data_IF_150733679498
#
_entry.id   IF_150733679498
#
_cell.length_a   1.000
_cell.length_b   1.000
_cell.length_c   1.000
_cell.angle_alpha   90.00
_cell.angle_beta   90.00
_cell.angle_gamma   90.00
#
_symmetry.space_group_name_H-M   'P 1'
#
loop_
_entity.id
_entity.type
_entity.pdbx_description
1 polymer ?
#
# COMPACT_ATOMS: atom_id res chain seq x y z
N UNK A 1 1.62 8.98 -17.49
CA UNK A 1 0.79 9.09 -19.01
C UNK A 1 0.31 7.51 -19.50
N UNK A 2 1.71 6.62 -19.47
CA UNK A 2 1.28 5.53 -19.96
C UNK A 2 0.67 4.59 -18.85
N UNK A 3 1.06 5.16 -17.10
CA UNK A 3 0.90 3.96 -15.89
C UNK A 3 -0.84 4.57 -15.50
N UNK A 4 -1.23 6.14 -16.30
CA UNK A 4 -2.41 6.56 -15.86
C UNK A 4 -3.42 6.00 -16.70
N UNK A 5 -3.17 5.79 -17.92
CA UNK A 5 -4.29 4.97 -18.74
C UNK A 5 -4.15 3.90 -18.34
N UNK A 6 -3.30 2.84 -17.73
CA UNK A 6 -3.43 1.55 -17.39
C UNK A 6 -4.73 1.37 -16.15
N UNK A 7 -4.25 2.45 -15.57
CA UNK A 7 -4.89 2.51 -14.59
C UNK A 7 -6.43 2.87 -14.43
N UNK A 8 -7.17 4.19 -15.22
CA UNK A 8 -7.86 5.03 -15.50
C UNK A 8 -8.90 3.90 -16.87
N UNK A 9 -8.02 3.94 -18.00
CA UNK A 9 -8.63 3.63 -19.19
C UNK A 9 -8.87 1.43 -19.04
N UNK A 10 -8.35 1.16 -18.58
CA UNK A 10 -7.76 -0.22 -18.56
C UNK A 10 -8.61 -0.59 -17.42
N UNK A 11 -8.16 -0.70 -15.97
CA UNK A 11 -9.03 -1.15 -15.17
C UNK A 11 -10.14 -0.63 -14.78
N UNK A 12 -9.98 1.05 -14.71
CA UNK A 12 -11.47 1.77 -14.37
C UNK A 12 -12.58 1.68 -15.64
N UNK A 13 -11.95 1.44 -16.31
CA UNK A 13 -13.04 0.97 -18.05
C UNK A 13 -13.72 -0.29 -17.58
N UNK A 14 -12.71 -1.19 -17.33
CA UNK A 14 -13.43 -2.60 -17.00
C UNK A 14 -14.30 -2.75 -15.97
N UNK A 15 -13.70 -1.91 -14.96
CA UNK A 15 -14.99 -1.35 -13.66
C UNK A 15 -16.15 -0.78 -14.09
N UNK A 16 -16.21 0.01 -14.70
CA UNK A 16 -17.61 0.46 -15.34
C UNK A 16 -18.05 0.13 -16.56
N UNK A 17 -17.79 -0.87 -16.95
CA UNK A 17 -18.27 -1.73 -17.76
C UNK A 17 -18.64 -2.99 -17.06
N UNK A 18 -18.27 -3.69 -15.97
CA UNK A 18 -18.59 -4.61 -15.44
C UNK A 18 -19.98 -4.16 -14.21
N UNK A 19 -20.11 -2.24 -13.83
CA UNK A 19 -20.88 -1.98 -13.37
C UNK A 19 -22.65 -1.75 -14.20
N UNK A 20 -22.32 -1.74 -15.07
CA UNK A 20 -23.76 -1.71 -16.51
C UNK A 20 -24.03 -2.99 -16.63
N UNK A 21 -23.35 -4.27 -15.86
CA UNK A 21 -23.83 -5.36 -16.15
C UNK A 21 -23.98 -6.01 -14.33
N UNK A 22 -24.12 -5.10 -13.32
CA UNK A 22 -24.23 -5.73 -12.16
C UNK A 22 -23.08 -6.38 -11.99
N UNK A 23 -21.77 -6.43 -11.70
CA UNK A 23 -20.63 -7.41 -11.50
C UNK A 23 -19.90 -6.05 -10.52
N UNK A 24 -18.81 -6.56 -9.97
CA UNK A 24 -17.97 -5.77 -9.43
C UNK A 24 -16.63 -6.33 -9.60
N UNK A 25 -15.59 -5.58 -10.18
CA UNK A 25 -14.34 -6.25 -10.15
C UNK A 25 -13.44 -6.18 -8.70
N UNK A 26 -12.88 -7.53 -8.48
CA UNK A 26 -11.88 -7.79 -7.80
C UNK A 26 -10.80 -8.19 -8.71
N UNK A 27 -9.12 -7.19 -8.13
CA UNK A 27 -8.03 -7.11 -8.89
C UNK A 27 -7.04 -7.50 -7.82
N UNK A 28 -5.99 -8.20 -8.50
CA UNK A 28 -4.86 -8.35 -7.50
C UNK A 28 -4.12 -7.04 -8.21
N UNK A 29 -3.16 -6.87 -7.06
CA UNK A 29 -2.39 -5.62 -6.81
C UNK A 29 -1.26 -5.77 -7.68
N UNK A 30 -0.66 -6.67 -8.92
CA UNK A 30 0.46 -6.94 -8.98
C UNK A 30 1.32 -5.82 -10.31
N UNK A 31 2.25 -6.04 -10.16
CA UNK A 31 3.44 -5.51 -11.23
C UNK A 31 4.92 -5.82 -10.99
N UNK A 32 5.03 -7.04 -10.92
CA UNK A 32 6.22 -7.75 -11.48
C UNK A 32 6.22 -7.95 -12.93
N UNK A 33 7.29 -8.33 -13.35
CA UNK A 33 7.10 -8.79 -14.75
C UNK A 33 7.19 -8.19 -15.86
N UNK A 34 7.00 -6.68 -15.80
CA UNK A 34 7.30 -5.77 -17.30
C UNK A 34 5.66 -5.25 -17.00
N UNK A 35 5.18 -4.89 -15.74
CA UNK A 35 4.26 -4.34 -15.69
C UNK A 35 4.56 -2.24 -16.08
N UNK A 36 3.53 -2.14 -16.95
CA UNK A 36 4.02 -0.68 -17.04
C UNK A 36 3.39 0.42 -16.19
N UNK A 37 2.40 0.35 -15.23
CA UNK A 37 2.01 0.78 -14.02
C UNK A 37 2.54 0.87 -12.56
N UNK A 38 1.43 2.11 -11.85
CA UNK A 38 2.01 2.87 -10.18
C UNK A 38 0.84 1.80 -9.81
N UNK A 39 1.54 0.77 -8.73
CA UNK A 39 0.72 0.04 -8.13
C UNK A 39 -0.60 0.64 -7.39
N UNK A 40 -0.42 1.34 -6.95
CA UNK A 40 -1.70 2.72 -5.93
C UNK A 40 -2.83 2.99 -6.88
N UNK A 41 -2.23 3.30 -8.01
CA UNK A 41 -3.28 3.75 -8.56
C UNK A 41 -3.97 2.75 -9.77
N UNK A 42 -3.14 2.07 -9.92
CA UNK A 42 -3.95 0.49 -10.67
C UNK A 42 -4.95 -0.11 -9.82
N UNK A 43 -4.33 -0.54 -8.69
CA UNK A 43 -5.36 -0.72 -7.93
C UNK A 43 -5.99 -0.11 -6.86
N UNK A 44 -6.28 1.50 -6.98
CA UNK A 44 -7.02 2.00 -6.74
C UNK A 44 -8.51 2.02 -7.73
N UNK A 45 -8.32 1.62 -9.07
CA UNK A 45 -9.35 1.93 -10.45
C UNK A 45 -9.92 1.20 -10.06
N UNK A 46 -10.26 -0.16 -9.67
CA UNK A 46 -10.74 -1.53 -9.14
C UNK A 46 -12.31 -0.89 -7.99
N UNK A 47 -13.06 -1.89 -8.11
CA UNK A 47 -13.79 -2.19 -6.39
C UNK A 47 -13.71 -2.79 -5.09
N UNK A 48 -12.90 -4.10 -5.19
CA UNK A 48 -12.09 -4.33 -4.56
C UNK A 48 -10.93 -4.64 -4.92
N UNK A 49 -9.55 -5.00 -3.99
CA UNK A 49 -8.18 -5.19 -4.24
C UNK A 49 -8.08 -6.39 -3.50
N UNK A 50 -7.04 -6.96 -4.36
CA UNK A 50 -6.33 -8.07 -3.16
C UNK A 50 -4.63 -8.21 -3.29
N UNK A 51 -3.39 -8.88 -2.46
CA UNK A 51 -2.96 -9.64 -2.75
C UNK A 51 -2.81 -10.87 -3.27
N UNK A 52 -2.00 -11.78 -2.85
CA UNK A 52 -1.63 -12.85 -2.99
C UNK A 52 -0.51 -13.85 -2.08
N UNK A 53 -0.61 -14.54 -1.31
CA UNK A 53 0.69 -15.07 -0.80
C UNK A 53 0.13 -16.89 -0.80
N UNK A 54 1.53 -17.08 -0.26
CA UNK A 54 1.72 -18.55 -0.55
C UNK A 54 1.86 -19.07 0.83
N UNK A 55 1.74 -20.33 0.76
CA UNK A 55 1.63 -21.03 2.51
C UNK A 55 2.80 -20.97 2.88
N UNK A 56 4.11 -20.91 2.30
CA UNK A 56 5.72 -20.37 2.95
C UNK A 56 6.36 -19.95 1.93
N UNK A 57 7.45 -19.05 2.11
CA UNK A 57 8.28 -18.75 1.83
C UNK A 57 8.41 -16.90 1.95
N UNK A 58 8.54 -16.46 1.00
CA UNK A 58 8.19 -14.60 1.00
C UNK A 58 7.88 -14.22 -0.18
N UNK A 59 6.82 -14.94 -0.58
CA UNK A 59 5.69 -14.58 -1.90
C UNK A 59 4.33 -13.99 -1.48
N UNK A 60 4.18 -12.89 -1.76
CA UNK A 60 3.21 -11.80 -0.81
C UNK A 60 3.28 -11.02 -0.09
N UNK A 61 5.03 -11.05 0.24
CA UNK A 61 5.75 -9.78 1.30
C UNK A 61 4.94 -8.64 0.86
N UNK A 62 5.44 -8.22 -0.63
CA UNK A 62 4.88 -6.88 -1.40
C UNK A 62 3.45 -6.61 -1.25
N UNK A 63 2.97 -7.72 -2.27
CA UNK A 63 1.60 -7.61 -3.16
C UNK A 63 0.82 -7.29 -2.03
N UNK A 64 0.87 -7.76 -0.66
CA UNK A 64 -0.63 -8.29 -0.08
C UNK A 64 -0.34 -6.12 0.85
N UNK A 65 1.11 -5.87 1.35
CA UNK A 65 1.26 -4.41 1.50
C UNK A 65 0.97 -3.79 0.79
N UNK A 66 1.05 -3.97 -0.69
CA UNK A 66 0.71 -2.73 -1.82
C UNK A 66 -0.96 -2.90 -1.75
N UNK A 67 -1.24 -3.91 -1.71
CA UNK A 67 -2.89 -4.03 -1.96
C UNK A 67 -3.45 -3.51 -0.54
N UNK A 68 -3.05 -3.82 0.78
CA UNK A 68 -3.60 -2.91 1.62
C UNK A 68 -3.31 -1.47 2.11
N UNK A 69 -2.23 -1.04 1.42
CA UNK A 69 -2.14 0.12 1.28
C UNK A 69 -3.03 0.92 0.43
N UNK A 70 -2.82 0.70 -1.30
CA UNK A 70 -4.02 0.89 -1.98
C UNK A 70 -5.44 0.85 -1.56
N UNK A 71 -5.83 -0.09 -0.51
CA UNK A 71 -6.89 0.15 -0.13
C UNK A 71 -7.08 1.00 0.74
N UNK A 72 -6.28 1.71 2.01
CA UNK A 72 -6.70 2.28 2.98
C UNK A 72 -6.78 3.79 2.28
N UNK A 73 -5.85 3.89 1.17
CA UNK A 73 -5.79 5.36 0.91
C UNK A 73 -6.53 5.60 -0.25
N UNK A 74 -7.36 4.99 -0.77
CA UNK A 74 -8.72 4.82 -2.04
C UNK A 74 -10.20 4.70 -1.26
N UNK A 75 -9.86 4.55 -0.06
CA UNK A 75 -11.31 4.40 0.91
C UNK A 75 -11.90 2.66 0.64
N UNK A 76 -10.91 2.10 0.35
CA UNK A 76 -11.74 0.64 0.48
C UNK A 76 -11.55 -0.68 1.76
N UNK A 77 -12.51 -1.26 2.35
CA UNK A 77 -12.89 -1.90 3.50
C UNK A 77 -12.10 -2.84 3.36
N UNK A 78 -12.60 -3.83 1.97
CA UNK A 78 -11.93 -5.25 1.73
C UNK A 78 -10.59 -5.21 1.13
N UNK A 79 -9.79 -5.94 2.22
CA UNK A 79 -8.72 -5.92 0.99
C UNK A 79 -8.39 -7.63 1.49
N UNK A 80 -8.48 -8.25 -0.01
CA UNK A 80 -8.53 -9.53 -0.18
C UNK A 80 -7.11 -10.34 -0.37
N UNK A 81 -7.04 -11.37 -0.55
CA UNK A 81 -6.12 -12.20 -0.64
C UNK A 81 -6.09 -13.44 -1.46
N UNK A 82 -5.69 -13.90 -2.79
CA UNK A 82 -5.28 -15.15 -2.96
C UNK A 82 -4.62 -16.05 -1.83
N UNK A 83 -4.99 -16.88 -1.08
CA UNK A 83 -4.72 -17.22 -0.39
C UNK A 83 -3.84 -18.25 -0.16
N UNK A 84 -2.96 -18.43 1.17
CA UNK A 84 -2.15 -20.27 1.19
C UNK A 84 -1.68 -21.06 -0.21
N UNK A 85 -1.66 -20.25 -1.33
CA UNK A 85 -0.82 -20.94 -2.71
C UNK A 85 0.10 -21.80 -2.40
N UNK A 86 0.23 -22.95 -2.98
CA UNK A 86 1.62 -23.93 -2.63
C UNK A 86 1.92 -24.95 -3.80
N UNK A 87 3.41 -25.29 -3.78
CA UNK A 87 3.67 -25.97 -4.79
C UNK A 87 4.47 -27.12 -4.41
N UNK A 88 5.24 -28.16 -4.89
CA UNK A 88 5.69 -29.05 -4.70
C UNK A 88 5.46 -30.02 -4.53
N UNK A 89 5.54 -30.16 -3.21
CA UNK A 89 4.36 -32.03 -2.19
C UNK A 89 2.83 -31.53 -2.21
N UNK A 90 2.07 -32.47 -2.85
CA UNK A 90 0.94 -32.38 -3.08
C UNK A 90 0.39 -32.77 -1.71
N UNK A 91 -0.70 -32.45 -1.15
CA UNK A 91 -1.91 -33.01 -0.21
C UNK A 91 -0.72 -32.99 1.19
N UNK A 92 0.21 -32.41 1.08
CA UNK A 92 1.42 -32.06 2.42
C UNK A 92 1.04 -31.45 3.33
N UNK A 93 0.61 -30.16 3.22
CA UNK A 93 0.16 -28.87 3.90
C UNK A 93 -1.85 -29.28 4.22
N UNK A 94 -1.84 -28.38 5.34
CA UNK A 94 -3.19 -29.01 6.59
C UNK A 94 -3.18 -27.34 7.60
N UNK A 95 -4.20 -27.30 8.00
CA UNK A 95 -4.69 -25.62 8.65
C UNK A 95 -3.35 -25.51 10.03
N UNK A 96 -3.09 -26.47 10.49
CA UNK A 96 -2.13 -25.81 11.40
C UNK A 96 -0.70 -25.41 10.98
N UNK A 97 -0.33 -25.38 9.91
CA UNK A 97 0.92 -25.09 9.16
C UNK A 97 0.26 -23.89 8.53
N UNK A 98 -0.64 -23.82 8.04
CA UNK A 98 -1.18 -22.30 6.91
C UNK A 98 -1.60 -21.38 8.31
N UNK A 99 -1.73 -21.78 9.14
CA UNK A 99 -2.21 -20.70 10.32
C UNK A 99 -1.15 -19.50 10.47
N UNK A 100 0.12 -19.66 10.63
CA UNK A 100 1.01 -18.91 11.26
C UNK A 100 0.92 -17.79 9.81
N UNK A 101 1.25 -18.47 8.45
CA UNK A 101 1.08 -17.70 7.26
C UNK A 101 -0.02 -16.57 7.26
N UNK A 102 -1.35 -17.19 7.38
CA UNK A 102 -2.10 -16.54 7.17
C UNK A 102 -2.31 -15.18 8.78
N UNK A 103 -1.74 -15.79 9.87
CA UNK A 103 -1.78 -14.63 10.88
C UNK A 103 -0.81 -13.48 10.56
N UNK A 104 0.47 -13.88 10.00
CA UNK A 104 1.33 -13.06 9.20
C UNK A 104 0.49 -11.81 8.38
N UNK A 105 -0.52 -12.73 7.19
CA UNK A 105 -0.91 -11.46 6.09
C UNK A 105 -2.02 -10.40 6.79
N UNK A 106 -3.04 -11.40 7.84
CA UNK A 106 -3.63 -10.73 8.42
C UNK A 106 -3.10 -9.16 9.02
N UNK A 107 -1.79 -9.04 10.07
CA UNK A 107 -1.03 -8.08 9.99
C UNK A 107 -0.69 -7.32 8.95
N UNK A 108 -0.24 -7.68 7.37
CA UNK A 108 -0.28 -6.57 6.89
C UNK A 108 -1.48 -6.15 6.15
N UNK A 109 -2.55 -6.03 6.64
CA UNK A 109 -3.55 -5.65 6.45
C UNK A 109 -5.12 -6.26 5.34
N UNK A 110 -4.89 -7.68 5.56
CA UNK A 110 -5.74 -8.93 4.29
C UNK A 110 -6.74 -8.63 5.81
N UNK A 111 -7.82 -8.87 4.80
CA UNK A 111 -9.12 -8.85 5.76
C UNK A 111 -10.31 -9.69 5.34
N UNK A 112 -10.04 -10.29 3.79
CA UNK A 112 -11.44 -11.02 2.81
C UNK A 112 -10.55 -12.23 2.39
N UNK A 113 -10.19 -13.14 3.19
CA UNK A 113 -9.32 -14.17 2.44
C UNK A 113 -10.05 -14.76 1.24
N UNK A 114 -9.58 -15.16 0.06
CA UNK A 114 -9.51 -16.21 -1.17
C UNK A 114 -9.23 -17.45 -0.96
N UNK A 115 -9.47 -18.78 -0.68
CA UNK A 115 -8.89 -19.73 -0.52
C UNK A 115 -8.23 -20.37 -1.75
N UNK A 116 -6.99 -20.07 -2.17
CA UNK A 116 -6.38 -20.52 -3.66
C UNK A 116 -5.57 -22.31 -3.30
N UNK A 117 -6.49 -23.39 -3.45
CA UNK A 117 -7.44 -23.45 -4.44
C UNK A 117 -8.72 -24.84 -4.09
N UNK A 118 -9.60 -24.52 -4.38
CA UNK A 118 -10.94 -25.21 -4.44
C UNK A 118 -10.48 -25.94 -5.84
N UNK A 119 -10.29 -27.16 -6.26
CA UNK A 119 -9.98 -28.04 -7.70
C UNK A 119 -11.28 -28.57 -7.70
N UNK A 120 -12.25 -28.37 -8.74
CA UNK A 120 -13.44 -29.75 -9.39
C UNK A 120 -12.85 -30.90 -9.15
N UNK A 121 -13.59 -31.91 -8.51
CA UNK A 121 -13.45 -33.26 -8.46
C UNK A 121 -14.29 -34.38 -9.25
N UNK A 122 -14.19 -34.31 -10.51
CA UNK A 122 -15.07 -35.08 -11.48
C UNK A 122 -15.59 -36.34 -11.24
N UNK A 123 -14.77 -36.93 -10.73
CA UNK A 123 -15.26 -38.47 -10.31
C UNK A 123 -15.27 -38.72 -8.78
N UNK A 124 -16.15 -39.61 -8.55
CA UNK A 124 -16.29 -40.18 -7.04
C UNK A 124 -15.31 -41.32 -6.47
N UNK A 125 -14.85 -42.08 -7.44
CA UNK A 125 -13.99 -42.88 -7.16
C UNK A 125 -12.73 -43.28 -6.71
N UNK A 126 -11.98 -42.01 -7.67
CA UNK A 126 -10.80 -41.64 -7.59
C UNK A 126 -10.16 -40.53 -6.32
N UNK A 127 -9.43 -41.26 -5.53
CA UNK A 127 -8.83 -40.34 -4.38
C UNK A 127 -7.38 -40.69 -4.85
N UNK A 128 -6.56 -39.44 -4.56
CA UNK A 128 -6.75 -38.30 -3.72
C UNK A 128 -7.40 -37.40 -4.82
N UNK A 129 -7.79 -37.54 -6.03
CA UNK A 129 -8.53 -36.81 -6.86
C UNK A 129 -7.86 -36.20 -8.56
N UNK A 130 -8.13 -35.43 -9.03
CA UNK A 130 -7.68 -34.08 -9.94
C UNK A 130 -6.71 -33.54 -8.88
N UNK A 131 -5.64 -33.25 -9.12
CA UNK A 131 -4.60 -31.75 -8.71
C UNK A 131 -4.04 -31.00 -9.98
N UNK A 132 -3.79 -29.79 -9.24
CA UNK A 132 -2.61 -29.17 -10.85
C UNK A 132 -1.16 -29.24 -10.07
N UNK A 133 -0.78 -28.60 -10.61
CA UNK A 133 1.10 -28.44 -10.48
C UNK A 133 1.17 -27.63 -9.04
N UNK A 134 0.10 -26.57 -8.64
CA UNK A 134 -0.19 -25.68 -7.29
C UNK A 134 -1.48 -25.98 -6.92
N UNK A 135 -1.49 -26.03 -5.34
CA UNK A 135 -2.56 -26.16 -4.42
C UNK A 135 -2.57 -25.13 -3.98
N UNK A 136 -3.42 -24.96 -2.60
CA UNK A 136 -3.87 -26.10 -1.28
C UNK A 136 -4.61 -26.57 -1.76
N UNK A 137 -5.02 -28.19 -1.42
CA UNK A 137 -6.12 -29.04 -2.32
C UNK A 137 -6.99 -28.40 -1.29
N UNK A 138 -8.04 -27.69 -1.19
CA UNK A 138 -9.08 -27.47 -0.22
C UNK A 138 -10.53 -27.73 -0.53
N UNK A 139 -9.89 -29.04 -1.51
CA UNK A 139 -11.31 -29.98 -2.40
C UNK A 139 -11.74 -30.94 -1.35
N UNK A 140 -12.83 -31.32 -1.61
CA UNK A 140 -13.90 -32.62 -0.68
C UNK A 140 -13.19 -33.83 -0.76
N UNK A 141 -12.38 -34.35 -1.21
CA UNK A 141 -10.71 -35.54 -1.75
C UNK A 141 -9.70 -35.06 -0.56
N UNK A 142 -9.61 -34.16 -0.07
CA UNK A 142 -8.37 -34.07 0.85
C UNK A 142 -9.04 -34.71 2.58
N UNK A 143 -8.06 -35.54 2.98
CA UNK A 143 -8.43 -36.01 4.18
C UNK A 143 -8.85 -35.45 5.56
N UNK A 144 -8.82 -33.56 5.25
CA UNK A 144 -8.91 -33.34 6.79
C UNK A 144 -10.31 -32.20 5.82
N UNK A 145 -10.84 -32.46 4.48
CA UNK A 145 -11.83 -31.10 4.33
C UNK A 145 -13.18 -31.71 5.43
N UNK A 146 -13.30 -32.53 5.55
CA UNK A 146 -14.99 -32.51 6.48
C UNK A 146 -14.79 -31.98 7.67
N UNK A 147 -13.41 -31.70 8.17
CA UNK A 147 -13.07 -31.20 9.44
C UNK A 147 -12.63 -29.45 9.39
N UNK A 148 -12.50 -28.95 8.14
CA UNK A 148 -12.53 -27.48 7.54
C UNK A 148 -13.39 -26.42 8.23
N UNK A 149 -14.16 -26.61 8.57
CA UNK A 149 -14.97 -26.03 9.13
C UNK A 149 -14.43 -25.15 10.11
N UNK A 150 -14.05 -26.12 11.37
CA UNK A 150 -12.80 -25.02 12.18
C UNK A 150 -11.83 -23.71 11.60
N UNK A 151 -11.25 -24.68 10.83
CA UNK A 151 -10.37 -23.10 10.18
C UNK A 151 -10.89 -22.18 9.52
N UNK A 152 -12.26 -22.37 8.67
CA UNK A 152 -13.06 -21.72 8.44
C UNK A 152 -13.89 -20.49 8.85
N UNK A 153 -14.58 -20.97 10.38
CA UNK A 153 -14.50 -20.27 11.58
C UNK A 153 -13.50 -19.39 12.34
N UNK A 154 -11.81 -19.74 12.24
CA UNK A 154 -11.14 -18.89 12.82
C UNK A 154 -10.90 -18.23 11.73
N UNK A 155 -11.09 -18.01 10.56
CA UNK A 155 -10.75 -17.19 9.10
C UNK A 155 -11.72 -16.15 9.24
N UNK A 156 -13.08 -16.84 9.02
CA UNK A 156 -14.46 -15.53 9.20
C UNK A 156 -14.15 -14.39 10.54
N UNK A 157 -13.94 -15.65 11.66
CA UNK A 157 -13.81 -14.20 12.84
C UNK A 157 -12.93 -13.05 12.90
N UNK A 158 -11.42 -13.77 11.71
CA UNK A 158 -10.32 -12.73 12.05
C UNK A 158 -10.89 -11.56 10.91
N UNK A 159 -11.41 -12.01 9.91
CA UNK A 159 -11.98 -11.55 8.85
C UNK A 159 -12.99 -10.04 8.87
N UNK A 160 -14.04 -10.68 9.91
CA UNK A 160 -14.66 -10.02 10.48
C UNK A 160 -14.48 -8.32 11.13
N UNK A 161 -13.47 -9.05 12.11
CA UNK A 161 -12.48 -8.14 13.32
C UNK A 161 -12.09 -7.39 12.43
N UNK A 162 -11.20 -7.52 11.48
CA UNK A 162 -10.44 -6.55 10.81
C UNK A 162 -10.80 -5.92 9.54
N UNK A 163 -12.39 -5.52 9.55
CA UNK A 163 -13.09 -4.92 9.30
C UNK A 163 -13.79 -3.99 9.90
N UNK A 164 -13.79 -4.14 11.17
CA UNK A 164 -14.74 -3.21 11.73
C UNK A 164 -13.52 -2.20 11.63
N UNK A 165 -13.90 -0.38 12.09
CA UNK A 165 -13.10 0.73 12.19
C UNK A 165 -12.54 1.06 11.12
N UNK A 166 -11.47 1.31 11.45
CA UNK A 166 -10.45 1.84 10.40
C UNK A 166 -8.85 1.61 11.19
N UNK A 167 -7.94 1.28 9.72
CA UNK A 167 -6.99 1.02 10.48
C UNK A 167 -6.09 1.84 10.75
N UNK A 168 -4.94 2.07 11.69
CA UNK A 168 -4.26 3.34 12.55
C UNK A 168 -2.82 3.20 11.70
N UNK A 169 -2.32 3.91 10.87
CA UNK A 169 -0.97 4.34 10.68
C UNK A 169 -0.47 5.53 10.90
N UNK A 170 0.49 5.43 11.76
CA UNK A 170 1.74 6.89 11.73
C UNK A 170 1.90 7.76 10.50
N UNK A 171 2.68 6.70 9.79
CA UNK A 171 3.44 7.06 8.38
C UNK A 171 2.81 6.89 7.16
N UNK A 172 2.89 8.19 6.24
CA UNK A 172 2.85 8.04 4.76
C UNK A 172 3.98 7.91 4.05
N UNK A 173 4.39 6.92 3.31
CA UNK A 173 5.52 7.03 2.25
C UNK A 173 5.29 7.40 1.31
N UNK A 174 5.75 8.79 0.60
CA UNK A 174 5.25 8.57 -0.43
C UNK A 174 5.85 7.65 -1.52
N UNK A 175 5.70 7.56 -2.87
CA UNK A 175 6.14 6.05 -3.32
C UNK A 175 6.96 6.87 -4.34
N UNK A 176 6.87 7.93 -4.41
CA UNK A 176 7.69 9.03 -5.89
C UNK A 176 6.47 9.73 -7.28
N UNK A 177 7.14 9.84 -8.31
CA UNK A 177 6.26 10.05 -9.62
C UNK A 177 6.99 9.62 -10.65
N UNK A 178 7.66 8.72 -10.56
CA UNK A 178 8.31 7.66 -11.78
C UNK A 178 7.60 6.18 -11.78
N UNK A 179 7.65 6.04 -13.04
CA UNK A 179 6.73 4.18 -13.17
C UNK A 179 7.45 4.08 -14.29
N UNK A 180 7.55 2.59 -14.13
CA UNK A 180 6.76 1.87 -13.44
C UNK A 180 7.02 1.15 -11.64
N UNK A 181 6.25 0.98 -11.09
CA UNK A 181 6.63 1.02 -9.36
C UNK A 181 5.82 -0.24 -9.01
N UNK A 182 6.25 -0.55 -8.52
CA UNK A 182 5.89 -2.22 -7.84
C UNK A 182 5.63 -1.65 -6.17
N UNK A 183 6.15 -1.05 -5.15
CA UNK A 183 6.23 -0.44 -4.27
C UNK A 183 6.49 0.72 -3.83
N UNK A 184 6.23 1.14 -2.91
CA UNK A 184 7.40 2.34 -2.19
C UNK A 184 8.45 1.56 -1.13
N UNK A 185 9.59 2.49 -0.70
CA UNK A 185 10.74 2.32 -0.24
C UNK A 185 10.40 2.73 1.29
N UNK A 186 10.26 2.13 2.19
CA UNK A 186 10.81 2.71 3.90
C UNK A 186 11.95 3.13 4.31
N UNK A 187 12.39 4.15 3.62
CA UNK A 187 13.80 5.16 4.13
C UNK A 187 13.46 6.68 4.69
N UNK A 188 13.50 6.23 5.93
CA UNK A 188 13.88 5.60 6.71
C UNK A 188 13.01 4.43 7.27
N UNK A 189 13.20 2.86 7.47
CA UNK A 189 12.58 2.20 7.88
C UNK A 189 11.42 2.48 9.25
N UNK A 190 10.35 1.98 9.18
CA UNK A 190 9.32 2.35 9.77
C UNK A 190 9.62 1.51 11.39
N UNK A 191 9.56 2.78 12.49
CA UNK A 191 10.16 2.32 13.94
C UNK A 191 9.58 1.02 14.31
N UNK A 192 9.84 0.40 15.07
CA UNK A 192 8.82 -0.60 16.26
C UNK A 192 7.39 -0.14 16.56
N UNK A 193 6.37 -0.99 16.84
CA UNK A 193 5.50 -0.39 17.34
C UNK A 193 4.36 0.98 16.75
N UNK A 194 5.10 0.86 15.64
CA UNK A 194 4.22 1.87 14.56
C UNK A 194 3.34 0.94 13.43
N UNK A 195 3.11 1.50 12.55
CA UNK A 195 2.53 1.43 11.78
C UNK A 195 2.32 2.45 9.82
N UNK A 196 2.60 1.73 9.05
CA UNK A 196 2.26 3.13 7.54
C UNK A 196 1.22 2.78 6.50
N UNK A 197 1.77 3.11 5.82
CA UNK A 197 0.81 3.26 3.96
C UNK A 197 1.77 4.25 3.32
N UNK A 198 1.72 2.59 1.90
CA UNK A 198 2.25 3.88 1.10
C UNK A 198 1.17 4.67 0.45
N UNK A 199 1.61 5.99 -0.41
CA UNK A 199 0.42 6.56 -0.62
C UNK A 199 1.51 7.35 -1.81
N UNK A 200 0.45 7.73 -2.86
CA UNK A 200 0.91 8.31 -4.29
C UNK A 200 0.59 9.71 -4.33
N UNK A 201 1.03 10.61 -5.57
CA UNK A 201 1.10 12.07 -5.83
C UNK A 201 0.07 12.23 -6.24
N UNK A 202 -1.01 11.51 -6.81
CA UNK A 202 -2.70 11.50 -7.28
C UNK A 202 -2.82 11.44 -5.59
N UNK A 203 -3.15 10.97 -4.64
CA UNK A 203 -3.83 11.10 -3.07
C UNK A 203 -3.45 12.25 -2.47
N UNK A 204 -2.19 12.69 -2.64
CA UNK A 204 -1.48 13.82 -2.20
C UNK A 204 -1.95 14.66 -2.67
N UNK A 205 -2.49 15.18 -3.66
CA UNK A 205 -2.60 16.41 -4.78
C UNK A 205 -4.09 16.45 -4.27
N UNK A 206 -5.32 15.57 -4.47
CA UNK A 206 -6.65 15.46 -4.90
C UNK A 206 -7.19 15.26 -3.21
N UNK A 207 -6.79 14.45 -2.66
CA UNK A 207 -7.80 13.91 -1.73
C UNK A 207 -7.08 14.57 -0.34
N UNK A 208 -5.46 14.61 -0.06
CA UNK A 208 -5.36 14.94 1.04
C UNK A 208 -5.01 16.31 1.76
N UNK A 209 -5.73 16.30 2.95
CA UNK A 209 -5.71 17.98 3.86
C UNK A 209 -5.01 17.83 5.08
N UNK A 210 -5.05 18.23 6.16
CA UNK A 210 -4.78 19.13 7.20
C UNK A 210 -5.58 18.85 8.18
N UNK A 211 -5.80 17.75 9.47
CA UNK A 211 -7.04 18.06 10.45
C UNK A 211 -6.30 18.30 11.78
N UNK A 212 -5.96 19.10 12.45
CA UNK A 212 -5.44 18.64 13.59
C UNK A 212 -4.33 18.38 14.02
N UNK A 213 -3.31 18.93 12.93
CA UNK A 213 -1.82 18.78 12.69
C UNK A 213 -1.48 17.35 11.98
N UNK A 214 -2.58 16.18 11.53
CA UNK A 214 -2.49 15.12 10.86
C UNK A 214 -3.07 15.33 9.48
N UNK A 215 -2.45 14.70 8.89
CA UNK A 215 -2.71 14.64 7.48
C UNK A 215 -4.18 13.45 7.15
N UNK A 216 -4.94 14.01 6.92
CA UNK A 216 -6.09 13.21 6.49
C UNK A 216 -6.71 13.02 5.49
N UNK A 217 -7.60 11.89 4.78
CA UNK A 217 -7.93 11.56 3.96
C UNK A 217 -9.75 11.54 4.41
N UNK A 218 -10.48 11.96 3.02
CA UNK A 218 -12.20 12.34 3.70
C UNK A 218 -12.76 10.43 3.88
N UNK A 219 -12.09 9.18 3.76
CA UNK A 219 -12.35 8.11 4.15
C UNK A 219 -12.34 7.60 5.40
N UNK A 220 -11.20 8.53 6.09
CA UNK A 220 -10.82 8.74 7.60
C UNK A 220 -9.47 8.10 7.90
N UNK A 221 -8.92 7.67 7.35
CA UNK A 221 -7.58 7.79 6.80
C UNK A 221 -6.91 8.73 7.67
N UNK A 222 -5.60 8.28 8.48
CA UNK A 222 -5.07 9.59 9.00
C UNK A 222 -3.74 9.23 9.13
N UNK A 223 -2.98 10.34 9.30
CA UNK A 223 -1.14 9.89 9.30
C UNK A 223 -0.83 11.14 10.01
N UNK A 224 0.24 11.09 10.93
CA UNK A 224 0.93 11.92 11.42
C UNK A 224 2.44 12.22 11.03
N UNK A 225 3.00 11.77 9.53
CA UNK A 225 4.13 12.45 8.91
C UNK A 225 3.96 11.54 7.54
N UNK A 226 4.70 12.84 6.59
CA UNK A 226 4.53 12.24 5.50
C UNK A 226 6.39 12.03 4.82
N UNK A 227 6.36 10.86 4.96
CA UNK A 227 8.35 10.58 4.44
C UNK A 227 8.03 10.80 2.96
N UNK A 228 8.94 11.39 2.67
CA UNK A 228 9.42 11.76 1.16
C UNK A 228 10.82 10.44 0.44
N UNK A 229 10.65 9.59 -0.28
CA UNK A 229 11.63 8.86 -0.81
C UNK A 229 12.75 9.96 -0.38
N UNK A 230 14.21 9.07 -1.00
CA UNK A 230 15.45 9.76 -0.81
C UNK A 230 15.98 10.18 -2.41
N UNK A 231 15.23 10.59 -3.07
CA UNK A 231 15.34 11.80 -4.17
C UNK A 231 15.35 13.21 -4.33
N UNK A 232 15.90 14.01 -5.53
CA UNK A 232 16.15 15.40 -5.11
C UNK A 232 15.33 15.56 -6.48
N UNK A 233 14.16 14.76 -7.10
CA UNK A 233 12.87 15.37 -8.02
C UNK A 233 11.65 15.30 -7.81
N UNK A 234 10.82 16.60 -7.64
CA UNK A 234 9.71 16.53 -8.20
C UNK A 234 8.86 17.50 -8.77
N UNK A 235 7.80 16.96 -9.39
CA UNK A 235 6.95 17.86 -10.03
C UNK A 235 6.37 19.09 -9.35
N UNK A 236 6.31 20.72 -10.06
CA UNK A 236 6.17 21.95 -9.20
C UNK A 236 4.89 21.64 -8.68
N UNK A 237 3.95 21.07 -9.14
CA UNK A 237 2.12 20.95 -8.65
C UNK A 237 2.50 20.16 -7.50
N UNK A 238 2.64 18.90 -7.41
CA UNK A 238 3.47 18.11 -6.04
C UNK A 238 3.74 18.70 -5.27
N UNK A 239 4.61 19.69 -5.45
CA UNK A 239 5.76 20.20 -4.02
C UNK A 239 4.70 22.06 -3.70
N UNK A 240 4.09 22.24 -4.88
CA UNK A 240 3.14 23.32 -4.00
C UNK A 240 1.87 22.91 -3.04
N UNK A 241 1.20 21.84 -3.51
CA UNK A 241 0.63 20.81 -3.12
C UNK A 241 1.25 20.50 -1.08
N UNK A 242 2.40 20.22 -1.41
CA UNK A 242 3.27 19.40 0.11
C UNK A 242 3.46 21.21 0.78
N UNK A 243 3.54 22.24 0.05
CA UNK A 243 4.19 23.31 0.73
C UNK A 243 2.85 24.10 1.46
N UNK A 244 1.43 24.07 0.84
CA UNK A 244 0.08 23.79 1.59
C UNK A 244 -0.26 23.47 2.29
N UNK A 245 0.15 22.12 2.38
CA UNK A 245 0.10 21.33 3.35
C UNK A 245 0.66 21.66 4.26
N UNK A 246 2.21 21.45 4.28
CA UNK A 246 2.87 21.89 5.23
C UNK A 246 2.41 23.01 6.43
N UNK A 247 1.60 24.47 5.29
CA UNK A 247 1.45 25.80 5.62
C UNK A 247 0.16 25.29 7.11
N UNK A 248 -0.12 24.08 6.38
CA UNK A 248 -1.87 23.75 7.04
C UNK A 248 -1.93 23.12 8.58
N UNK A 249 -0.24 23.12 8.45
CA UNK A 249 0.27 21.81 9.66
C UNK A 249 0.86 20.64 9.32
N UNK A 250 1.12 19.85 8.52
CA UNK A 250 1.55 18.64 7.95
C UNK A 250 3.40 18.74 8.95
N UNK A 251 3.53 17.59 9.13
CA UNK A 251 4.57 16.99 8.79
C UNK A 251 5.47 16.61 7.88
N UNK A 252 6.47 16.86 7.47
CA UNK A 252 7.00 16.06 6.40
C UNK A 252 8.02 16.12 6.65
N UNK A 253 8.94 14.78 6.21
CA UNK A 253 10.49 14.41 5.75
C UNK A 253 11.02 13.67 5.04
N UNK A 254 11.90 14.93 4.50
CA UNK A 254 12.50 14.22 2.91
C UNK A 254 13.92 15.17 2.52
N UNK A 255 14.46 14.68 1.87
CA UNK A 255 15.46 15.88 0.82
C UNK A 255 14.65 16.70 0.40
N UNK A 256 15.52 18.04 -0.01
CA UNK A 256 15.35 19.08 -0.56
C UNK A 256 15.03 18.53 -1.93
N UNK A 257 13.52 18.93 -3.15
CA UNK A 257 13.79 18.77 -4.05
C UNK A 257 14.49 19.83 -5.11
N UNK A 258 15.29 19.48 -5.88
CA UNK A 258 16.27 20.48 -6.91
C UNK A 258 15.71 20.64 -8.37
N UNK A 259 14.84 19.60 -8.95
CA UNK A 259 14.75 19.87 -10.35
C UNK A 259 13.19 18.64 -10.65
N UNK A 260 12.30 19.25 -11.56
CA UNK A 260 11.48 18.15 -11.95
C UNK A 260 11.50 17.33 -12.77
N UNK A 261 11.66 15.96 -12.55
CA UNK A 261 11.61 14.49 -13.01
C UNK A 261 10.54 14.43 -14.78
N UNK A 262 9.91 15.30 -15.09
CA UNK A 262 9.63 15.39 -16.70
C UNK A 262 10.37 16.55 -16.99
N UNK A 263 10.27 16.56 -18.29
CA UNK A 263 10.49 17.54 -19.32
C UNK A 263 9.30 18.87 -19.63
N UNK A 264 8.13 18.42 -19.02
CA UNK A 264 6.90 19.22 -19.21
C UNK A 264 7.35 20.18 -18.65
N UNK A 265 7.15 21.62 -18.93
CA UNK A 265 7.64 23.05 -18.84
C UNK A 265 8.91 22.99 -18.62
N UNK A 266 10.29 22.31 -18.88
CA UNK A 266 11.14 22.48 -18.86
C UNK A 266 11.97 23.64 -19.86
N UNK A 267 13.18 24.90 -19.37
CA UNK A 267 13.81 25.02 -18.14
C UNK A 267 12.65 25.35 -16.88
N UNK A 268 11.50 26.18 -17.45
CA UNK A 268 10.98 27.02 -16.12
C UNK A 268 10.75 26.17 -14.86
N UNK A 269 9.99 24.29 -15.20
CA UNK A 269 9.66 24.05 -13.98
C UNK A 269 10.64 23.41 -13.00
N UNK A 270 11.80 23.56 -13.49
CA UNK A 270 13.21 23.30 -12.80
C UNK A 270 13.30 24.58 -11.28
N UNK A 271 13.33 25.96 -11.95
CA UNK A 271 13.05 26.90 -11.54
C UNK A 271 11.83 27.38 -10.16
N UNK A 272 10.35 26.77 -10.36
CA UNK A 272 9.73 26.88 -9.78
C UNK A 272 9.94 25.60 -8.71
N UNK A 273 10.50 24.74 -9.03
CA UNK A 273 11.15 23.46 -8.15
C UNK A 273 11.66 24.47 -7.17
N UNK A 274 13.13 25.02 -7.57
CA UNK A 274 13.47 25.39 -6.98
C UNK A 274 13.31 26.52 -5.85
N UNK A 275 12.73 27.47 -6.47
CA UNK A 275 12.07 28.14 -5.87
C UNK A 275 11.69 27.93 -4.49
N UNK A 276 10.25 27.22 -4.72
CA UNK A 276 9.46 26.73 -3.85
C UNK A 276 9.88 25.68 -2.71
N UNK A 277 10.98 24.61 -3.57
CA UNK A 277 11.83 24.54 -2.62
C UNK A 277 12.62 25.04 -1.26
N UNK A 278 13.51 26.36 -1.71
CA UNK A 278 13.89 26.72 -0.57
C UNK A 278 12.78 27.41 0.00
N UNK A 279 11.71 27.91 -0.39
CA UNK A 279 10.95 28.53 0.64
C UNK A 279 10.53 27.50 1.87
N UNK A 280 10.16 26.13 1.33
CA UNK A 280 9.84 25.22 2.19
C UNK A 280 10.73 24.40 2.92
N UNK A 281 11.85 24.36 2.26
CA UNK A 281 13.24 23.86 3.35
C UNK A 281 13.80 24.67 4.13
N UNK A 282 13.84 26.40 3.79
CA UNK A 282 14.21 27.48 4.38
C UNK A 282 15.77 27.12 4.60
N UNK A 283 16.19 27.65 5.65
CA UNK A 283 17.90 27.19 6.36
C UNK A 283 18.31 25.88 6.70
N UNK A 284 17.80 24.81 6.22
CA UNK A 284 18.31 23.28 6.51
C UNK A 284 18.79 23.32 5.89
N UNK A 285 20.35 23.17 6.52
CA UNK A 285 21.63 22.68 5.70
C UNK A 285 22.27 21.18 6.33
N UNK A 286 21.39 20.42 6.52
CA UNK A 286 21.46 19.20 6.75
C UNK A 286 22.40 18.50 8.00
N UNK A 287 22.56 19.67 8.68
CA UNK A 287 23.93 19.06 9.93
C UNK A 287 23.56 20.20 11.15
N UNK A 288 23.69 21.13 11.37
CA UNK A 288 23.34 22.04 12.24
C UNK A 288 21.78 21.97 12.56
N UNK A 289 20.99 22.41 11.26
CA UNK A 289 19.54 22.98 10.90
C UNK A 289 19.45 21.63 10.49
N UNK A 290 18.04 20.56 10.89
CA UNK A 290 17.75 19.53 10.55
C UNK A 290 15.77 19.96 10.05
N UNK A 291 15.49 20.84 10.71
CA UNK A 291 14.05 21.60 10.50
C UNK A 291 13.69 22.81 10.52
N UNK A 292 12.57 22.88 9.60
CA UNK A 292 11.98 24.57 9.16
C UNK A 292 10.71 24.30 9.47
N UNK A 293 10.08 25.61 10.27
CA UNK A 293 9.09 25.43 10.54
C UNK A 293 8.34 26.72 9.43
N UNK A 294 7.21 25.90 8.82
CA UNK A 294 6.58 27.09 7.83
C UNK A 294 4.94 26.51 8.03
N UNK A 295 4.35 27.74 8.22
CA UNK A 295 2.98 27.90 8.65
C UNK A 295 2.98 27.17 10.12
N UNK A 296 1.57 26.68 10.13
CA UNK A 296 1.69 25.60 11.72
C UNK A 296 2.17 24.36 11.48
N UNK A 297 2.86 23.78 10.32
CA UNK A 297 3.87 22.59 10.57
C UNK A 297 5.03 22.82 10.53
N UNK A 298 5.89 21.97 10.27
CA UNK A 298 7.15 21.52 9.75
C UNK A 298 8.12 20.67 8.99
N UNK A 299 9.21 20.91 7.99
CA UNK A 299 9.78 19.93 6.96
C UNK A 299 11.49 19.50 7.69
N UNK A 300 11.48 18.47 7.70
CA UNK A 300 12.32 17.81 8.52
C UNK A 300 13.46 17.42 7.33
N UNK A 301 14.87 17.39 7.54
CA UNK A 301 15.85 16.96 6.47
C UNK A 301 17.03 15.97 7.17
N UNK A 302 17.41 15.01 6.86
CA UNK A 302 19.20 14.60 6.74
C UNK A 302 19.10 14.06 8.40
N UNK A 303 18.26 13.13 8.23
CA UNK A 303 18.10 12.18 9.83
C UNK A 303 18.56 10.62 9.57
N UNK A 304 19.94 11.13 9.16
CA UNK A 304 20.85 9.51 8.61
C UNK A 304 20.53 8.24 9.92
N UNK A 305 20.42 8.64 11.18
CA UNK A 305 20.20 8.00 12.44
C UNK A 305 18.80 7.45 12.48
N UNK A 306 18.30 7.62 11.58
CA UNK A 306 16.41 7.79 11.44
C UNK A 306 15.73 6.60 12.43
N UNK A 307 16.41 5.63 13.03
CA UNK A 307 15.15 5.34 13.91
C UNK A 307 14.56 5.72 14.73
N UNK A 308 15.74 6.06 16.00
CA UNK A 308 15.47 7.18 16.58
C UNK A 308 14.89 8.28 17.35
N UNK A 309 14.79 8.68 15.63
CA UNK A 309 14.30 10.02 15.11
C UNK A 309 12.31 10.12 14.97
N UNK A 310 12.69 9.03 13.94
CA UNK A 310 11.13 8.91 13.25
C UNK A 310 10.33 8.32 15.07
N UNK A 311 10.65 7.58 15.85
CA UNK A 311 10.52 7.41 17.07
C UNK A 311 10.29 9.34 17.65
N UNK A 312 11.17 9.85 17.96
CA UNK A 312 11.53 11.27 18.67
C UNK A 312 10.25 12.59 17.71
N UNK A 313 9.73 12.31 16.15
CA UNK A 313 8.79 13.25 15.51
C UNK A 313 7.58 12.78 16.51
N UNK A 314 7.57 10.68 16.08
CA UNK A 314 6.12 10.44 16.65
C UNK A 314 5.78 10.98 18.18
N UNK A 315 7.02 11.21 18.66
CA UNK A 315 6.65 11.75 20.40
C UNK A 315 6.69 13.22 20.04
N UNK A 316 7.12 13.71 19.04
CA UNK A 316 6.86 15.11 19.17
C UNK A 316 5.70 16.08 18.91
N UNK A 317 4.93 14.98 17.70
CA UNK A 317 3.79 15.16 17.52
C UNK A 317 2.84 14.72 17.92
N UNK A 318 3.07 13.74 19.02
CA UNK A 318 2.02 13.13 20.35
C UNK A 318 1.56 14.33 20.92
N UNK A 319 2.28 15.12 21.45
CA UNK A 319 2.22 16.40 22.26
C UNK A 319 1.79 17.76 22.25
#
# INVERSE_FOLDING_TARGET
FVADRVAYDYVGGLRDISHENGLTTWLENYGHWGFPGEFLQYGGQSDEIGGEFWSEGSLGDIENRAASSSAHIYGKTRVSAESFTCAGAPFSRYPALMKQRGDRFFTEGINNTLLHVYISQAYEDKAPGVNAWFGNEFNRKNTWFYDMDIFLQYIKRCNMMLQQGKYVADIAYFISEDAPKMTGTQNPKMPQGYSFDYINGEVIKTRLKVKDGKLVLPDGMQYSILVLPQMTTMRPGLLQKIKDLVEDGAVVLGPKPQTSPSLQGYPAADKDVQKLADELWGDINGSSVKTHKLGKGMIMSNMQHAHQQVYLVLLVVQL
#
